data_IF_354616389938
#
_entry.id   IF_354616389938
#
_cell.length_a   1.000
_cell.length_b   1.000
_cell.length_c   1.000
_cell.angle_alpha   90.00
_cell.angle_beta   90.00
_cell.angle_gamma   90.00
#
_symmetry.space_group_name_H-M   'P 1'
#
loop_
_entity.id
_entity.type
_entity.pdbx_description
1 polymer ?
#
# COMPACT_ATOMS: atom_id res chain seq x y z
N UNK A 1 19.16 -4.13 48.74
CA UNK A 1 19.07 -2.77 48.90
C UNK A 1 18.39 -1.72 48.61
N UNK A 2 17.20 -1.64 49.22
CA UNK A 2 15.96 0.32 48.86
C UNK A 2 15.33 -0.27 48.26
N UNK A 3 14.06 -0.41 48.09
CA UNK A 3 12.78 -0.01 48.65
C UNK A 3 12.19 1.39 48.06
N UNK A 4 11.10 1.72 48.02
CA UNK A 4 10.58 3.13 48.10
C UNK A 4 9.80 2.83 47.36
N UNK A 5 8.42 2.85 47.29
CA UNK A 5 7.29 2.78 47.89
C UNK A 5 5.56 3.51 47.07
N UNK A 6 4.73 2.77 46.76
CA UNK A 6 3.27 3.29 46.26
C UNK A 6 2.50 4.51 47.15
N UNK A 7 2.06 5.45 46.98
CA UNK A 7 1.30 5.89 47.81
C UNK A 7 -0.55 5.60 47.14
N UNK A 8 -1.52 6.11 48.25
CA UNK A 8 -2.84 4.89 48.65
C UNK A 8 -3.94 5.27 47.94
N UNK A 9 -5.05 4.94 47.63
CA UNK A 9 -6.45 5.09 47.85
C UNK A 9 -6.91 6.36 49.04
N UNK A 10 -7.53 7.19 48.07
CA UNK A 10 -8.42 7.63 48.71
C UNK A 10 -9.60 7.32 48.78
N UNK A 11 -10.46 6.95 50.07
CA UNK A 11 -12.01 7.37 50.23
C UNK A 11 -12.43 8.51 50.66
N UNK A 12 -14.01 8.50 50.73
CA UNK A 12 -14.28 9.46 51.44
C UNK A 12 -15.51 9.99 50.71
N UNK A 13 -17.30 10.01 50.81
CA UNK A 13 -17.86 9.87 52.13
C UNK A 13 -18.89 9.79 51.84
N UNK A 14 -19.82 8.79 52.01
CA UNK A 14 -21.34 8.85 51.84
C UNK A 14 -22.26 9.99 53.24
N UNK A 15 -22.73 10.68 52.67
CA UNK A 15 -23.96 11.30 53.23
C UNK A 15 -25.16 11.54 53.00
N UNK A 16 -26.03 11.35 52.79
CA UNK A 16 -27.85 11.45 53.36
C UNK A 16 -28.12 13.24 53.44
N UNK A 17 -29.10 12.85 52.79
CA UNK A 17 -29.87 13.82 53.18
C UNK A 17 -31.64 13.99 52.69
N UNK A 18 -32.29 13.54 53.46
CA UNK A 18 -33.62 13.21 53.11
C UNK A 18 -34.38 14.80 53.59
N UNK A 19 -35.95 14.95 52.67
CA UNK A 19 -36.64 15.77 53.32
C UNK A 19 -36.82 16.97 52.50
N UNK A 20 -37.88 17.01 51.68
CA UNK A 20 -39.35 17.83 51.85
C UNK A 20 -39.89 17.09 50.24
N UNK A 21 -40.75 16.44 51.05
CA UNK A 21 -42.20 16.18 50.17
C UNK A 21 -43.29 16.81 50.40
N UNK A 22 -44.48 17.25 49.52
CA UNK A 22 -45.16 17.69 50.22
C UNK A 22 -45.41 19.11 49.32
N UNK A 23 -46.52 18.91 47.92
CA UNK A 23 -46.53 20.28 47.34
C UNK A 23 -46.85 20.51 45.98
N UNK A 24 -47.21 18.92 45.62
CA UNK A 24 -47.31 18.85 43.82
C UNK A 24 -49.17 18.27 44.02
N UNK A 25 -49.66 18.13 44.72
CA UNK A 25 -50.74 17.14 44.33
C UNK A 25 -52.52 17.84 44.60
N UNK A 26 -51.95 19.29 44.55
CA UNK A 26 -53.32 20.20 44.54
C UNK A 26 -53.70 21.00 43.70
N UNK A 27 -52.83 21.06 42.31
CA UNK A 27 -52.92 22.15 41.47
C UNK A 27 -53.08 21.03 40.22
N UNK A 28 -53.44 19.79 40.08
CA UNK A 28 -53.67 18.76 38.98
C UNK A 28 -55.12 18.52 38.76
N UNK A 29 -55.69 18.94 39.92
CA UNK A 29 -57.27 18.65 40.29
C UNK A 29 -58.37 19.95 39.65
N UNK A 30 -57.60 21.11 39.85
CA UNK A 30 -58.34 22.03 39.15
C UNK A 30 -57.97 22.45 37.59
N UNK A 31 -57.27 21.98 36.92
CA UNK A 31 -57.47 22.38 35.99
C UNK A 31 -58.23 21.42 34.78
N UNK A 32 -58.54 20.14 35.64
CA UNK A 32 -59.54 19.41 35.18
C UNK A 32 -61.17 19.64 35.11
N UNK A 33 -61.24 20.72 35.76
CA UNK A 33 -62.29 21.15 35.80
C UNK A 33 -62.49 22.41 35.01
N UNK A 34 -62.19 22.76 34.25
CA UNK A 34 -61.92 24.06 33.95
C UNK A 34 -62.45 23.78 32.61
N UNK A 35 -61.84 22.70 31.16
CA UNK A 35 -62.19 21.64 30.78
C UNK A 35 -63.37 21.01 30.64
N UNK A 36 -64.03 20.91 31.50
CA UNK A 36 -65.35 20.31 30.90
C UNK A 36 -66.78 21.41 30.74
N UNK A 37 -66.66 22.23 30.76
CA UNK A 37 -67.75 23.43 31.14
C UNK A 37 -67.76 24.43 29.18
N UNK A 38 -66.97 23.92 28.48
CA UNK A 38 -66.57 24.63 27.04
C UNK A 38 -67.11 23.71 26.08
N UNK A 39 -68.45 23.22 25.89
CA UNK A 39 -68.75 22.19 24.83
C UNK A 39 -70.08 22.24 24.07
N UNK A 40 -70.83 23.47 23.94
CA UNK A 40 -72.10 23.95 23.05
C UNK A 40 -71.80 24.78 22.23
N UNK A 41 -71.26 24.28 20.54
CA UNK A 41 -71.60 25.82 19.52
C UNK A 41 -70.98 24.44 18.51
N UNK A 42 -72.16 23.96 17.91
CA UNK A 42 -72.04 23.20 16.28
C UNK A 42 -71.56 24.30 15.75
N UNK A 43 -70.51 23.17 14.77
CA UNK A 43 -69.87 23.46 13.06
C UNK A 43 -69.76 21.90 12.77
N UNK A 44 -70.69 21.67 11.98
CA UNK A 44 -70.97 20.91 11.10
C UNK A 44 -69.25 20.70 10.24
N UNK A 45 -68.44 20.13 10.63
CA UNK A 45 -67.28 19.97 9.19
C UNK A 45 -67.09 18.49 8.88
N UNK A 46 -67.55 18.23 8.03
CA UNK A 46 -67.64 17.01 7.29
C UNK A 46 -66.96 15.91 7.42
N UNK A 47 -67.19 14.87 7.82
CA UNK A 47 -66.20 13.93 8.11
C UNK A 47 -65.41 13.71 7.22
N UNK A 48 -64.43 13.12 6.82
CA UNK A 48 -63.54 12.62 5.84
C UNK A 48 -64.36 11.15 5.97
N UNK A 49 -64.91 10.61 4.84
CA UNK A 49 -65.42 9.21 4.53
C UNK A 49 -63.93 8.11 4.71
N UNK A 50 -64.86 7.62 5.62
CA UNK A 50 -64.22 6.23 6.63
C UNK A 50 -63.60 5.23 5.02
N UNK A 51 -62.64 5.24 4.96
CA UNK A 51 -61.71 4.21 3.72
C UNK A 51 -62.18 2.86 4.78
N UNK A 52 -62.75 2.40 3.88
CA UNK A 52 -62.56 0.86 4.69
C UNK A 52 -61.35 0.32 4.76
N UNK A 53 -60.49 -0.45 5.47
CA UNK A 53 -59.71 -1.86 5.08
C UNK A 53 -60.56 -3.13 5.27
N UNK A 54 -60.01 -3.19 4.08
CA UNK A 54 -59.75 -4.72 3.86
C UNK A 54 -59.14 -5.66 4.88
N UNK A 55 -59.47 -6.70 5.09
CA UNK A 55 -59.00 -7.88 6.03
C UNK A 55 -57.24 -8.48 5.39
N UNK A 56 -57.45 -7.97 4.61
CA UNK A 56 -56.00 -7.35 4.00
C UNK A 56 -54.50 -6.57 4.02
N UNK A 57 -54.77 -5.70 5.04
CA UNK A 57 -53.71 -4.38 4.94
C UNK A 57 -54.02 -4.03 3.07
N UNK A 58 -54.84 -3.99 2.62
CA UNK A 58 -54.99 -3.02 1.49
C UNK A 58 -55.80 -1.59 1.84
N UNK A 59 -54.87 -0.59 1.26
CA UNK A 59 -55.55 0.60 1.40
C UNK A 59 -56.00 1.14 -0.04
N UNK A 60 -57.29 2.06 0.66
CA UNK A 60 -58.04 2.13 -0.90
C UNK A 60 -58.04 3.97 -1.43
N UNK A 61 -57.08 4.34 -1.78
CA UNK A 61 -56.76 5.81 -2.47
C UNK A 61 -58.17 6.27 -2.72
N UNK A 62 -58.54 7.46 -2.67
CA UNK A 62 -59.49 8.27 -3.04
C UNK A 62 -59.06 8.48 -5.01
N UNK A 63 -59.86 8.96 -5.64
CA UNK A 63 -59.59 9.56 -7.27
C UNK A 63 -58.40 10.43 -6.98
N UNK A 64 -58.35 11.40 -6.29
CA UNK A 64 -57.61 12.68 -6.41
C UNK A 64 -56.61 11.99 -5.39
N UNK A 65 -56.31 10.95 -4.96
CA UNK A 65 -54.98 10.67 -4.58
C UNK A 65 -54.43 9.62 -5.02
N UNK A 66 -55.32 8.13 -6.24
CA UNK A 66 -54.88 7.55 -6.88
C UNK A 66 -54.08 8.73 -7.82
N UNK A 67 -54.41 9.84 -8.54
CA UNK A 67 -54.13 10.27 -9.42
C UNK A 67 -52.98 10.88 -9.43
N UNK A 68 -52.59 10.98 -8.04
CA UNK A 68 -51.46 11.86 -7.61
C UNK A 68 -50.01 10.69 -7.17
N UNK A 69 -50.36 9.77 -7.40
CA UNK A 69 -49.23 8.30 -7.21
C UNK A 69 -48.60 8.14 -8.56
N UNK A 70 -46.96 8.29 -8.40
CA UNK A 70 -46.74 7.53 -9.29
C UNK A 70 -46.02 5.78 -9.20
N UNK A 71 -46.43 5.20 -10.43
CA UNK A 71 -46.71 4.05 -10.54
C UNK A 71 -45.20 3.39 -11.56
N UNK A 72 -44.59 2.96 -10.98
CA UNK A 72 -43.52 1.84 -11.84
C UNK A 72 -43.70 0.50 -11.85
N UNK A 73 -43.53 -0.20 -12.97
CA UNK A 73 -43.65 -1.83 -13.21
C UNK A 73 -42.11 -2.30 -12.96
N UNK A 74 -42.28 -3.39 -12.24
CA UNK A 74 -41.07 -4.36 -11.63
C UNK A 74 -40.21 -4.82 -12.66
N UNK A 75 -39.28 -4.26 -13.28
CA UNK A 75 -38.22 -4.96 -14.21
C UNK A 75 -37.43 -5.57 -13.82
N UNK A 76 -36.39 -6.51 -15.00
CA UNK A 76 -35.87 -7.00 -14.09
C UNK A 76 -34.31 -6.21 -14.56
N UNK A 77 -33.60 -6.36 -13.66
CA UNK A 77 -32.09 -5.55 -14.54
C UNK A 77 -30.85 -6.35 -13.38
N UNK A 78 -29.91 -6.22 -14.30
CA UNK A 78 -28.81 -6.83 -14.32
C UNK A 78 -27.86 -6.45 -12.72
N UNK A 79 -27.88 -7.25 -11.56
CA UNK A 79 -27.05 -6.78 -10.23
C UNK A 79 -25.85 -7.90 -10.12
N UNK A 80 -24.30 -6.94 -10.16
CA UNK A 80 -23.63 -7.28 -10.36
C UNK A 80 -23.04 -7.54 -8.64
N UNK A 81 -22.49 -8.88 -8.93
CA UNK A 81 -22.13 -9.08 -7.09
C UNK A 81 -20.41 -8.09 -6.71
N UNK A 82 -20.71 -7.01 -6.25
CA UNK A 82 -19.97 -6.22 -6.39
C UNK A 82 -19.15 -5.93 -4.80
N UNK A 83 -17.79 -6.60 -4.61
CA UNK A 83 -17.04 -6.46 -3.09
C UNK A 83 -16.34 -4.63 -3.57
N UNK A 84 -16.48 -3.98 -2.13
CA UNK A 84 -15.77 -2.67 -2.19
C UNK A 84 -15.08 -3.04 -1.31
N UNK A 85 -13.75 -2.80 -1.15
CA UNK A 85 -12.44 -2.56 -0.32
C UNK A 85 -11.79 -1.27 -0.58
N UNK A 86 -10.84 -0.26 0.69
CA UNK A 86 -10.08 0.04 0.45
C UNK A 86 -8.80 -0.28 -0.03
N UNK A 87 -7.79 0.31 -0.68
CA UNK A 87 -6.53 0.46 -1.01
C UNK A 87 -5.98 1.10 -1.47
N UNK A 88 -4.52 0.79 -1.71
CA UNK A 88 -3.76 1.75 -2.41
C UNK A 88 -3.14 2.02 -3.45
N UNK A 89 -2.54 3.09 -3.96
CA UNK A 89 -1.69 2.65 -5.23
C UNK A 89 -0.02 1.90 -4.94
N UNK A 90 0.17 1.24 -4.98
CA UNK A 90 1.92 0.97 -5.10
C UNK A 90 2.56 0.98 -6.36
N UNK A 91 3.99 1.02 -5.70
CA UNK A 91 5.08 1.06 -6.53
C UNK A 91 4.93 -0.44 -7.16
N UNK A 92 4.93 -0.74 -8.61
CA UNK A 92 5.46 -2.05 -8.86
C UNK A 92 6.77 -2.90 -8.93
N UNK A 93 6.86 -3.68 -7.50
CA UNK A 93 7.94 -3.66 -7.50
C UNK A 93 8.80 -4.83 -8.51
N UNK A 94 7.79 -5.13 -9.20
CA UNK A 94 8.36 -6.03 -10.41
C UNK A 94 9.54 -5.41 -11.28
N UNK A 95 9.49 -3.94 -11.42
CA UNK A 95 9.70 -2.56 -12.42
C UNK A 95 10.76 -1.70 -11.63
N UNK A 96 10.85 -2.40 -10.10
CA UNK A 96 11.56 -0.82 -8.94
C UNK A 96 12.52 -1.73 -8.82
N UNK A 97 13.71 -0.96 -8.22
CA UNK A 97 14.87 -1.59 -7.61
C UNK A 97 15.38 -1.10 -6.71
N UNK A 98 15.41 -1.26 -5.15
CA UNK A 98 16.18 -0.77 -4.11
C UNK A 98 17.53 -0.53 -4.77
N UNK A 99 18.16 0.71 -4.44
CA UNK A 99 19.77 0.44 -4.34
C UNK A 99 19.94 0.67 -2.65
N UNK A 100 20.83 -0.19 -2.27
CA UNK A 100 21.77 -0.17 -1.49
C UNK A 100 23.22 0.65 -1.67
N UNK A 101 23.72 0.88 -0.52
CA UNK A 101 25.44 1.17 -1.50
C UNK A 101 25.83 -0.20 -0.44
N UNK A 102 26.78 -0.60 -1.55
CA UNK A 102 27.90 -1.51 -1.45
C UNK A 102 29.14 -1.10 -0.12
N UNK A 103 29.21 0.14 0.07
CA UNK A 103 30.25 0.73 0.59
C UNK A 103 29.47 1.35 1.46
N UNK A 104 30.77 1.35 2.59
CA UNK A 104 30.53 2.18 4.24
C UNK A 104 31.07 3.51 3.81
N UNK A 105 30.41 4.51 4.17
CA UNK A 105 31.58 5.46 4.23
C UNK A 105 30.03 7.05 4.56
N UNK A 106 30.99 8.26 3.94
CA UNK A 106 30.73 9.57 4.11
C UNK A 106 29.86 10.02 2.26
N UNK A 107 28.91 10.35 2.04
CA UNK A 107 28.13 10.66 1.02
C UNK A 107 28.94 12.39 0.99
N UNK A 108 29.70 12.20 0.14
CA UNK A 108 30.43 13.39 -0.55
C UNK A 108 29.60 14.48 -1.49
N UNK A 109 28.70 13.92 -2.28
CA UNK A 109 27.96 14.39 -3.57
C UNK A 109 26.57 13.54 -3.81
N UNK A 110 25.33 14.50 -3.95
CA UNK A 110 24.50 13.80 -4.05
C UNK A 110 24.44 14.77 -5.53
N UNK A 111 23.86 13.16 -6.64
CA UNK A 111 24.03 13.78 -8.44
C UNK A 111 22.31 13.36 -8.58
N UNK A 112 22.04 12.57 -8.57
CA UNK A 112 20.59 12.03 -8.66
C UNK A 112 19.53 12.88 -7.42
N UNK A 113 18.06 13.35 -8.23
CA UNK A 113 16.94 13.78 -7.35
C UNK A 113 16.18 13.23 -7.61
N UNK A 114 15.09 12.81 -6.57
CA UNK A 114 13.18 12.33 -6.80
C UNK A 114 13.02 12.97 -7.78
N UNK A 115 12.01 12.53 -9.02
CA UNK A 115 11.84 12.24 -9.94
C UNK A 115 12.70 12.50 -11.40
N UNK A 116 14.02 12.61 -11.25
CA UNK A 116 15.06 12.42 -12.47
C UNK A 116 14.92 11.12 -13.09
N UNK A 117 14.78 11.16 -14.46
CA UNK A 117 15.28 9.87 -14.99
C UNK A 117 16.53 9.70 -14.84
N UNK A 118 16.62 7.83 -14.62
CA UNK A 118 18.51 7.59 -15.30
C UNK A 118 18.27 6.60 -15.74
N UNK A 119 19.45 6.51 -16.73
CA UNK A 119 20.01 5.26 -17.42
C UNK A 119 20.42 3.87 -16.80
N UNK A 120 20.16 2.88 -16.98
CA UNK A 120 21.65 2.00 -16.15
C UNK A 120 23.22 2.26 -16.30
N UNK A 121 23.68 2.23 -15.11
CA UNK A 121 25.03 3.00 -14.89
C UNK A 121 25.27 4.07 -14.58
N UNK A 122 23.90 5.05 -15.14
CA UNK A 122 23.96 6.47 -13.93
C UNK A 122 24.31 6.61 -12.78
N UNK A 123 25.27 8.06 -13.31
CA UNK A 123 25.46 8.16 -11.39
C UNK A 123 24.53 8.86 -10.42
N UNK A 124 24.11 8.17 -9.48
CA UNK A 124 22.87 8.45 -8.59
C UNK A 124 23.83 9.51 -7.29
N UNK A 125 25.12 9.06 -6.40
CA UNK A 125 25.52 9.78 -5.57
C UNK A 125 26.87 9.22 -5.35
N UNK A 126 27.64 10.34 -4.94
CA UNK A 126 29.36 9.49 -4.37
C UNK A 126 29.56 9.91 -2.92
N UNK A 127 30.41 8.70 -3.04
CA UNK A 127 30.82 8.37 -1.20
C UNK A 127 32.09 8.54 -1.14
N UNK A 128 32.62 9.13 0.14
CA UNK A 128 33.64 8.89 0.58
C UNK A 128 34.17 7.25 1.33
N UNK A 129 33.97 6.32 0.65
CA UNK A 129 34.30 4.81 0.92
C UNK A 129 35.40 4.43 1.72
N UNK A 130 35.71 3.98 3.54
CA UNK A 130 36.92 3.55 3.76
C UNK A 130 37.02 2.60 3.54
N UNK A 131 36.32 1.52 2.80
CA UNK A 131 36.99 0.10 2.32
C UNK A 131 37.91 0.32 1.02
N UNK A 132 37.43 1.68 0.30
CA UNK A 132 37.85 1.67 -1.07
C UNK A 132 39.41 2.50 -0.87
N UNK A 133 39.24 3.26 0.10
CA UNK A 133 40.55 4.18 0.67
C UNK A 133 41.70 2.85 1.26
N UNK A 134 41.58 2.37 1.95
CA UNK A 134 42.17 0.74 2.16
C UNK A 134 42.74 -0.15 1.30
N UNK A 135 41.59 -0.15 0.39
CA UNK A 135 42.11 -1.13 -0.86
C UNK A 135 43.32 -0.45 -1.96
N UNK A 136 42.83 0.84 -1.88
CA UNK A 136 44.00 1.57 -2.74
C UNK A 136 45.32 1.33 -2.02
N UNK A 137 45.11 1.72 -1.20
CA UNK A 137 46.14 1.88 -0.01
C UNK A 137 47.30 0.67 -0.18
N UNK A 138 46.49 -0.50 0.15
CA UNK A 138 46.91 -1.56 -0.12
C UNK A 138 47.85 -2.00 -1.42
N UNK A 139 46.81 -1.22 -2.47
CA UNK A 139 47.33 -1.86 -3.92
C UNK A 139 48.45 -0.84 -4.24
N UNK A 140 48.83 0.57 -3.35
CA UNK A 140 50.67 1.22 -4.03
C UNK A 140 51.20 0.59 -2.93
N UNK A 141 50.82 0.26 -1.61
CA UNK A 141 51.81 -0.88 -0.57
C UNK A 141 52.81 -2.30 -1.62
N UNK A 142 51.66 -2.75 -2.23
CA UNK A 142 51.75 -4.03 -3.02
C UNK A 142 52.70 -3.57 -4.43
N UNK A 143 52.06 -2.68 -5.50
CA UNK A 143 53.26 -2.36 -5.87
C UNK A 143 54.14 -2.01 -5.94
N UNK A 144 54.78 -1.16 -4.76
CA UNK A 144 56.30 -0.46 -4.14
C UNK A 144 56.84 -2.10 -3.76
N UNK A 145 55.74 -3.20 -3.58
CA UNK A 145 56.86 -4.50 -2.83
C UNK A 145 57.08 -5.01 -3.86
N UNK A 146 56.54 -5.12 -5.10
CA UNK A 146 56.86 -5.68 -5.97
C UNK A 146 58.49 -5.14 -7.14
N UNK A 147 58.36 -3.98 -7.20
CA UNK A 147 59.29 -2.99 -7.58
C UNK A 147 60.31 -3.17 -7.29
N UNK A 148 60.56 -3.14 -5.48
CA UNK A 148 61.69 -3.35 -4.70
C UNK A 148 61.87 -4.92 -4.23
N UNK A 149 61.31 -6.01 -4.55
CA UNK A 149 61.47 -7.37 -4.54
C UNK A 149 62.48 -7.73 -6.21
N UNK A 150 61.71 -7.08 -7.39
CA UNK A 150 62.18 -6.92 -8.76
C UNK A 150 63.50 -6.26 -8.61
N UNK A 151 63.74 -5.19 -8.25
CA UNK A 151 65.35 -4.62 -8.14
C UNK A 151 66.10 -5.71 -7.29
N UNK A 152 65.83 -6.36 -6.07
CA UNK A 152 66.42 -7.20 -5.26
C UNK A 152 66.97 -8.55 -6.15
N UNK A 153 65.97 -8.87 -6.82
CA UNK A 153 66.04 -10.26 -7.44
C UNK A 153 67.10 -10.08 -8.94
N UNK A 154 66.71 -8.87 -9.47
CA UNK A 154 68.02 -8.52 -10.45
C UNK A 154 69.41 -8.03 -10.54
N UNK A 155 69.43 -7.62 -9.05
CA UNK A 155 70.63 -7.89 -7.61
C UNK A 155 71.58 -9.52 -8.04
N UNK A 156 70.60 -9.64 -7.49
CA UNK A 156 70.77 -11.10 -7.04
C UNK A 156 71.25 -12.05 -8.44
N UNK A 157 70.80 -11.97 -9.24
CA UNK A 157 71.33 -12.58 -10.41
C UNK A 157 72.18 -12.13 -10.92
N UNK A 158 72.75 -10.88 -11.21
CA UNK A 158 73.93 -10.27 -11.30
C UNK A 158 75.10 -10.74 -10.74
N UNK A 159 74.81 -10.54 -9.62
CA UNK A 159 75.83 -11.02 -8.42
C UNK A 159 76.11 -12.56 -8.55
N UNK A 160 74.95 -13.72 -8.69
CA UNK A 160 75.41 -14.78 -8.72
C UNK A 160 76.32 -15.02 -10.12
N UNK A 161 75.69 -14.71 -11.27
CA UNK A 161 76.34 -14.73 -12.54
C UNK A 161 77.84 -13.88 -12.24
N UNK A 162 78.08 -13.64 -11.85
CA UNK A 162 79.36 -12.51 -11.78
C UNK A 162 80.37 -13.62 -11.07
N UNK A 163 79.80 -14.09 -9.64
CA UNK A 163 80.39 -15.25 -8.79
C UNK A 163 80.69 -16.87 -9.43
N UNK A 164 79.94 -16.87 -10.48
CA UNK A 164 79.98 -17.99 -11.21
C UNK A 164 80.73 -17.66 -12.33
N UNK A 165 80.94 -16.60 -12.88
CA UNK A 165 82.01 -16.47 -14.26
C UNK A 165 83.45 -16.21 -13.49
N UNK A 166 83.56 -15.84 -12.54
CA UNK A 166 85.14 -15.99 -11.58
C UNK A 166 85.18 -17.20 -10.89
N UNK A 167 84.34 -17.98 -10.76
CA UNK A 167 84.94 -19.44 -10.39
C UNK A 167 84.82 -20.16 -11.56
N UNK A 168 84.76 -19.85 -12.71
CA UNK A 168 85.29 -20.61 -14.17
C UNK A 168 86.66 -20.11 -14.36
N UNK A 169 86.96 -18.80 -14.05
CA UNK A 169 88.87 -18.52 -14.41
C UNK A 169 89.40 -19.10 -13.23
N UNK A 170 88.90 -19.72 -12.29
CA UNK A 170 89.35 -19.86 -11.36
C UNK A 170 89.82 -18.74 -10.27
N UNK A 171 89.65 -17.56 -10.35
CA UNK A 171 89.57 -16.28 -9.60
C UNK A 171 88.39 -15.96 -8.41
N UNK A 172 87.35 -16.93 -8.24
CA UNK A 172 86.35 -16.47 -7.06
C UNK A 172 86.68 -17.97 -6.09
N UNK A 173 85.83 -18.32 -4.86
CA UNK A 173 85.64 -19.12 -3.96
C UNK A 173 84.26 -19.89 -4.02
N UNK A 174 84.41 -20.83 -4.27
CA UNK A 174 82.78 -21.48 -4.31
C UNK A 174 82.19 -21.40 -3.24
N UNK A 175 82.38 -21.21 -1.94
CA UNK A 175 81.69 -20.29 -0.99
C UNK A 175 80.93 -18.85 -1.39
N UNK A 176 81.43 -18.32 -2.17
CA UNK A 176 81.03 -17.38 -2.64
C UNK A 176 80.04 -17.46 -3.41
N UNK A 177 80.29 -18.22 -4.37
CA UNK A 177 78.92 -19.02 -5.36
C UNK A 177 77.60 -19.06 -4.41
N UNK A 178 78.28 -20.39 -3.58
CA UNK A 178 77.07 -21.34 -2.75
C UNK A 178 75.98 -19.85 -2.16
N UNK A 179 76.60 -19.25 -1.53
CA UNK A 179 76.24 -17.63 -1.07
C UNK A 179 75.34 -17.02 -2.17
N UNK A 180 75.78 -16.66 -2.92
CA UNK A 180 75.38 -15.81 -4.37
C UNK A 180 73.89 -16.87 -4.76
N UNK A 181 73.95 -18.10 -4.84
CA UNK A 181 73.40 -18.91 -5.23
C UNK A 181 71.92 -18.89 -3.78
N UNK A 182 72.24 -18.90 -3.03
CA UNK A 182 71.27 -18.93 -2.23
C UNK A 182 70.35 -17.29 -1.96
N UNK A 183 71.45 -16.58 -1.96
CA UNK A 183 70.53 -14.95 -2.27
C UNK A 183 69.63 -14.62 -3.42
N UNK A 184 69.90 -15.41 -4.63
CA UNK A 184 69.38 -15.66 -6.19
C UNK A 184 68.08 -16.70 -5.36
N UNK A 185 68.09 -17.61 -4.76
CA UNK A 185 67.07 -17.99 -4.26
C UNK A 185 65.98 -17.54 -3.22
N UNK A 186 66.24 -16.80 -2.18
CA UNK A 186 65.56 -15.60 -1.55
C UNK A 186 65.15 -14.85 -2.36
N UNK A 187 65.88 -14.04 -3.05
CA UNK A 187 65.28 -13.12 -3.75
C UNK A 187 63.69 -13.69 -4.76
N UNK A 188 64.24 -14.84 -5.51
CA UNK A 188 63.30 -15.59 -6.07
C UNK A 188 61.45 -15.70 -5.47
N UNK A 189 62.07 -16.16 -3.91
CA UNK A 189 60.96 -16.06 -3.25
C UNK A 189 60.52 -15.02 -2.74
N UNK A 190 60.94 -14.00 -2.67
CA UNK A 190 60.42 -12.49 -1.73
C UNK A 190 59.62 -11.92 -3.04
N UNK A 191 60.49 -11.85 -4.56
CA UNK A 191 59.18 -11.77 -5.72
C UNK A 191 58.13 -12.61 -5.72
N UNK A 192 58.14 -13.57 -5.59
CA UNK A 192 56.42 -14.54 -5.76
C UNK A 192 55.77 -14.25 -4.59
N UNK A 193 56.28 -13.91 -3.30
CA UNK A 193 55.31 -13.37 -2.36
C UNK A 193 54.89 -11.80 -2.60
N UNK A 194 55.79 -10.93 -3.39
CA UNK A 194 55.60 -9.68 -3.68
C UNK A 194 54.10 -9.96 -4.73
N UNK A 195 54.35 -10.74 -5.23
CA UNK A 195 53.47 -10.90 -6.43
C UNK A 195 52.05 -11.65 -6.30
N UNK A 196 52.19 -12.33 -5.07
CA UNK A 196 51.00 -12.80 -4.54
C UNK A 196 50.22 -11.79 -3.91
N UNK A 197 51.03 -11.02 -2.81
CA UNK A 197 50.39 -9.82 -2.49
C UNK A 197 49.69 -8.90 -3.38
N UNK A 198 50.38 -8.53 -4.39
CA UNK A 198 49.66 -7.34 -5.37
C UNK A 198 48.15 -8.22 -5.99
N UNK A 199 48.84 -9.64 -6.28
CA UNK A 199 47.69 -10.53 -6.67
C UNK A 199 46.16 -10.30 -5.75
N UNK A 200 46.42 -10.35 -4.56
CA UNK A 200 45.55 -9.97 -3.54
C UNK A 200 44.71 -8.59 -3.18
N UNK A 201 45.46 -7.94 -3.32
CA UNK A 201 45.31 -6.16 -3.57
C UNK A 201 44.17 -5.91 -4.79
N UNK A 202 44.86 -6.73 -5.76
CA UNK A 202 43.92 -6.47 -7.16
C UNK A 202 42.65 -7.36 -6.75
N UNK A 203 42.29 -8.33 -6.47
CA UNK A 203 41.34 -9.32 -6.18
C UNK A 203 40.20 -8.43 -5.13
N UNK A 204 40.83 -7.72 -4.41
CA UNK A 204 40.38 -6.97 -3.06
C UNK A 204 39.15 -5.62 -3.65
N UNK A 205 40.07 -5.05 -4.80
CA UNK A 205 39.45 -3.98 -5.38
C UNK A 205 38.60 -4.73 -6.55
N UNK A 206 38.28 -5.74 -6.65
CA UNK A 206 37.51 -6.24 -8.02
C UNK A 206 36.44 -6.80 -6.83
N UNK A 207 36.21 -7.44 -5.91
CA UNK A 207 35.24 -7.51 -5.02
C UNK A 207 34.76 -5.94 -4.57
N UNK A 208 35.16 -5.22 -4.40
CA UNK A 208 34.98 -4.29 -4.46
C UNK A 208 34.71 -3.04 -5.59
N UNK A 209 34.33 -3.83 -6.85
CA UNK A 209 33.32 -3.47 -8.29
C UNK A 209 34.37 -2.40 -8.91
N UNK A 210 35.38 -2.91 -9.09
CA UNK A 210 36.40 -1.90 -9.26
C UNK A 210 36.54 -2.58 -11.01
N UNK A 211 36.71 -2.20 -12.35
CA UNK A 211 37.37 -2.97 -13.32
C UNK A 211 38.61 -3.20 -13.44
N UNK A 212 39.33 -4.23 -14.37
CA UNK A 212 40.99 -4.27 -14.37
C UNK A 212 41.27 -2.73 -15.15
N UNK A 213 40.42 -2.32 -15.83
CA UNK A 213 41.58 -1.05 -16.48
C UNK A 213 41.20 0.05 -15.45
N UNK A 214 40.62 0.14 -14.33
CA UNK A 214 40.11 0.97 -13.32
C UNK A 214 41.57 0.57 -12.18
N UNK A 215 41.97 -0.83 -11.92
CA UNK A 215 42.96 -0.92 -11.43
C UNK A 215 44.38 -0.93 -11.61
N UNK A 216 44.20 -0.81 -12.84
CA UNK A 216 45.67 -1.08 -13.80
C UNK A 216 45.81 0.44 -14.09
N UNK A 217 44.79 1.48 -14.16
CA UNK A 217 44.83 3.38 -13.78
C UNK A 217 45.64 3.64 -12.36
N UNK A 218 44.98 2.92 -11.69
CA UNK A 218 45.42 3.03 -9.85
C UNK A 218 46.58 2.62 -9.46
N UNK A 219 47.20 1.73 -10.29
CA UNK A 219 48.88 1.11 -10.00
C UNK A 219 49.36 2.25 -11.15
N UNK A 220 49.00 3.17 -11.72
CA UNK A 220 50.07 4.43 -11.98
C UNK A 220 50.07 5.38 -11.54
N UNK A 221 48.90 5.64 -10.80
CA UNK A 221 48.90 7.12 -9.90
C UNK A 221 49.35 7.38 -8.79
N UNK A 222 49.44 8.01 -8.29
CA UNK A 222 50.15 8.36 -6.73
C UNK A 222 49.09 9.01 -5.75
N UNK A 223 47.78 9.46 -6.30
CA UNK A 223 46.65 10.06 -5.91
C UNK A 223 45.92 9.17 -5.49
N UNK A 224 45.88 9.06 -3.83
CA UNK A 224 44.74 8.07 -3.52
C UNK A 224 43.30 8.68 -3.62
N UNK A 225 42.11 8.59 -4.55
CA UNK A 225 41.11 9.44 -4.65
C UNK A 225 40.00 8.77 -3.43
N UNK A 226 39.32 9.49 -2.66
CA UNK A 226 38.68 8.36 -1.83
C UNK A 226 37.21 8.60 -2.09
N UNK A 227 37.07 9.05 -3.46
CA UNK A 227 35.48 9.32 -3.83
C UNK A 227 35.43 8.06 -4.89
N UNK A 228 33.86 7.62 -4.50
CA UNK A 228 33.53 6.65 -5.28
C UNK A 228 32.12 6.64 -5.95
N UNK A 229 31.43 6.30 -6.72
CA UNK A 229 30.46 6.55 -7.13
C UNK A 229 29.31 5.67 -7.25
N UNK A 230 28.33 5.67 -6.36
CA UNK A 230 27.09 4.48 -6.89
C UNK A 230 26.63 5.16 -7.73
N UNK A 231 25.96 3.84 -8.64
CA UNK A 231 25.10 3.90 -10.05
C UNK A 231 24.14 3.24 -9.77
N UNK A 232 23.06 3.86 -11.23
CA UNK A 232 21.53 3.58 -10.73
C UNK A 232 22.04 1.70 -11.78
N UNK A 233 21.54 0.75 -11.05
CA UNK A 233 21.22 -0.61 -11.04
C UNK A 233 20.13 -1.08 -12.62
N UNK A 234 19.65 -0.61 -12.92
CA UNK A 234 18.46 -0.17 -13.89
C UNK A 234 18.10 1.18 -14.56
N UNK A 235 17.75 1.14 -15.67
CA UNK A 235 17.10 2.18 -16.31
C UNK A 235 16.15 2.82 -15.39
N UNK A 236 15.34 3.80 -15.59
CA UNK A 236 13.89 4.55 -14.66
C UNK A 236 13.83 5.57 -14.18
N UNK A 237 13.07 6.02 -13.42
CA UNK A 237 12.91 7.21 -12.70
C UNK A 237 13.18 7.29 -10.91
N UNK A 238 13.66 8.14 -10.78
CA UNK A 238 13.89 8.13 -9.30
C UNK A 238 12.93 8.30 -8.04
N UNK A 239 11.95 7.04 -7.77
CA UNK A 239 11.55 7.26 -7.31
C UNK A 239 11.43 8.37 -5.38
N UNK A 240 12.86 7.21 -5.11
CA UNK A 240 12.80 7.85 -3.91
C UNK A 240 14.45 8.15 -3.51
N UNK A 241 14.51 9.07 -2.57
CA UNK A 241 15.77 9.01 -1.50
C UNK A 241 15.81 9.26 -0.35
N UNK A 242 16.47 8.62 0.36
CA UNK A 242 16.45 8.50 1.75
C UNK A 242 18.27 8.74 2.32
N UNK A 243 18.58 9.37 1.28
CA UNK A 243 20.00 10.33 2.18
C UNK A 243 20.47 11.62 1.66
N UNK A 244 20.92 12.27 2.66
CA UNK A 244 21.64 13.27 2.86
C UNK A 244 22.90 13.86 2.45
N UNK A 245 22.97 15.00 2.17
CA UNK A 245 24.57 15.12 2.16
C UNK A 245 25.52 14.93 3.20
N UNK A 246 26.64 14.47 3.46
CA UNK A 246 27.30 14.31 4.64
C UNK A 246 27.09 13.03 5.71
N UNK A 247 25.50 12.57 5.39
CA UNK A 247 25.51 11.85 5.84
C UNK A 247 26.11 10.37 5.93
N UNK A 248 27.03 9.70 6.99
CA UNK A 248 27.61 8.38 7.11
C UNK A 248 26.52 7.39 6.54
N UNK A 249 27.07 6.37 5.91
CA UNK A 249 26.39 5.12 5.54
C UNK A 249 26.62 4.59 5.57
N UNK A 250 26.59 2.64 6.03
CA UNK A 250 26.99 1.57 6.57
C UNK A 250 26.44 0.42 5.23
N UNK A 251 27.36 -0.51 5.19
CA UNK A 251 26.98 -1.58 4.39
C UNK A 251 26.45 -2.88 5.85
N UNK A 252 24.85 -2.96 4.60
CA UNK A 252 24.05 -3.37 5.53
C UNK A 252 23.07 -2.88 5.78
N UNK A 253 22.87 -1.59 5.87
CA UNK A 253 21.67 -0.59 5.97
C UNK A 253 20.51 -1.95 5.84
N UNK A 254 19.28 -1.72 6.33
CA UNK A 254 18.03 -2.58 5.89
C UNK A 254 17.05 -1.54 4.74
N UNK A 255 17.46 -0.08 5.28
CA UNK A 255 17.20 0.66 4.17
C UNK A 255 17.64 0.96 2.89
N UNK A 256 16.82 0.64 1.44
CA UNK A 256 17.32 1.37 0.63
C UNK A 256 17.93 3.33 0.22
N UNK A 257 18.99 3.35 -0.17
CA UNK A 257 19.15 4.57 0.23
C UNK A 257 18.48 5.18 -1.40
N UNK A 258 18.61 5.04 -2.51
CA UNK A 258 17.60 5.25 -3.25
C UNK A 258 16.23 3.98 -3.98
N UNK A 259 15.66 4.31 -4.56
CA UNK A 259 14.60 3.52 -5.54
C UNK A 259 14.66 4.06 -6.47
N UNK A 260 15.16 3.09 -7.47
CA UNK A 260 14.75 3.43 -9.06
C UNK A 260 13.86 2.66 -9.90
N UNK A 261 12.87 3.00 -10.34
CA UNK A 261 12.07 2.04 -11.52
C UNK A 261 11.43 3.07 -12.02
N UNK A 262 10.42 1.83 -13.49
CA UNK A 262 9.28 2.40 -14.01
C UNK A 262 8.25 3.03 -13.56
N UNK A 263 8.20 3.86 -13.39
CA UNK A 263 6.62 4.29 -12.93
C UNK A 263 5.46 4.07 -14.31
N UNK A 264 5.85 3.73 -15.22
CA UNK A 264 4.57 3.38 -16.17
C UNK A 264 3.71 2.46 -15.95
N UNK A 265 3.59 1.45 -14.77
CA UNK A 265 2.91 0.49 -14.23
C UNK A 265 3.09 0.83 -13.12
N UNK A 266 1.70 0.68 -11.99
CA UNK A 266 1.72 0.93 -10.72
C UNK A 266 0.69 -0.62 -10.29
N UNK A 267 1.15 -0.66 -8.99
CA UNK A 267 0.05 -2.13 -8.75
C UNK A 267 -0.68 -1.43 -7.60
N UNK A 268 -2.10 -1.79 -7.74
CA UNK A 268 -3.28 -1.50 -7.26
C UNK A 268 -3.51 -3.11 -5.56
N UNK A 269 -2.92 -2.23 -4.91
CA UNK A 269 -3.27 -3.07 -3.43
C UNK A 269 -3.90 -2.60 -2.51
N UNK A 270 -4.95 -3.73 -2.28
CA UNK A 270 -6.30 -3.60 -1.27
C UNK A 270 -6.15 -5.26 -0.51
N UNK A 271 -6.43 -4.52 1.02
CA UNK A 271 -7.18 -5.75 2.06
C UNK A 271 -8.43 -5.93 2.24
N UNK A 272 -8.98 -6.99 1.40
CA UNK A 272 -9.87 -7.30 1.48
C UNK A 272 -10.42 -8.57 2.87
N UNK A 273 -11.64 -7.87 2.89
CA UNK A 273 -12.42 -9.00 4.30
C UNK A 273 -12.49 -10.72 4.62
N UNK A 274 -12.09 -10.94 5.21
CA UNK A 274 -12.44 -12.57 5.37
C UNK A 274 -13.58 -13.44 4.66
N UNK A 275 -14.82 -12.37 5.06
CA UNK A 275 -16.01 -12.93 4.39
C UNK A 275 -16.11 -12.95 3.07
N UNK A 276 -14.81 -12.13 2.25
CA UNK A 276 -14.97 -11.69 0.81
C UNK A 276 -13.97 -12.37 0.34
N UNK A 277 -12.93 -13.15 1.05
CA UNK A 277 -12.11 -13.87 0.79
C UNK A 277 -12.54 -15.04 -0.88
N UNK A 278 -13.32 -15.84 -0.36
CA UNK A 278 -13.92 -16.64 -0.93
C UNK A 278 -14.19 -16.42 -2.53
N UNK A 279 -14.63 -15.26 -2.86
CA UNK A 279 -14.78 -14.58 -4.12
C UNK A 279 -14.08 -14.34 -4.75
N UNK A 280 -12.49 -13.90 -4.26
CA UNK A 280 -11.70 -13.04 -4.59
C UNK A 280 -10.83 -14.33 -5.97
N UNK A 281 -10.79 -14.21 -7.25
CA UNK A 281 -10.04 -14.81 -7.98
C UNK A 281 -9.16 -14.22 -9.01
N UNK A 282 -7.94 -14.75 -9.32
CA UNK A 282 -6.99 -14.33 -9.97
C UNK A 282 -7.83 -13.72 -11.68
N UNK A 283 -7.49 -12.74 -12.15
CA UNK A 283 -8.36 -12.58 -13.36
C UNK A 283 -10.09 -11.33 -13.60
N UNK A 284 -10.03 -11.67 -11.76
CA UNK A 284 -11.41 -10.51 -11.55
C UNK A 284 -11.04 -9.50 -11.90
N UNK A 285 -12.22 -8.83 -13.01
CA UNK A 285 -12.16 -7.30 -13.56
C UNK A 285 -12.32 -6.49 -11.97
N UNK A 286 -11.24 -5.37 -11.57
CA UNK A 286 -11.66 -4.42 -10.94
C UNK A 286 -11.85 -3.25 -11.45
N UNK A 287 -12.89 -2.28 -11.15
CA UNK A 287 -13.34 -1.00 -11.23
C UNK A 287 -12.52 0.00 -10.22
N UNK A 288 -11.42 0.81 -10.21
CA UNK A 288 -11.12 1.39 -9.68
C UNK A 288 -11.21 2.87 -9.44
N UNK A 289 -12.07 3.38 -8.37
CA UNK A 289 -11.62 4.99 -8.59
C UNK A 289 -10.72 5.77 -7.67
N UNK A 290 -10.29 6.46 -7.95
CA UNK A 290 -9.30 6.89 -7.09
C UNK A 290 -9.12 8.27 -6.30
N UNK A 291 -9.32 8.55 -5.28
CA UNK A 291 -10.09 10.07 -4.71
C UNK A 291 -9.27 11.71 -5.60
N UNK A 292 -8.04 11.57 -5.96
CA UNK A 292 -7.33 12.69 -6.62
C UNK A 292 -8.11 12.85 -8.22
N UNK A 293 -9.11 11.85 -8.48
CA UNK A 293 -9.23 12.16 -9.68
C UNK A 293 -11.11 11.37 -9.82
N UNK A 294 -12.25 12.09 -9.26
CA UNK A 294 -13.40 12.13 -8.88
C UNK A 294 -13.94 12.35 -10.29
N UNK A 295 -14.76 11.06 -10.53
CA UNK A 295 -15.40 10.51 -11.75
C UNK A 295 -14.80 9.56 -12.75
N UNK A 296 -13.40 9.41 -12.06
CA UNK A 296 -12.87 9.32 -13.36
C UNK A 296 -12.54 7.11 -12.67
N UNK A 297 -13.11 6.26 -13.55
CA UNK A 297 -12.85 5.00 -13.00
C UNK A 297 -11.75 4.41 -13.85
N UNK A 298 -10.41 3.66 -13.67
CA UNK A 298 -9.60 2.75 -13.93
C UNK A 298 -9.69 1.36 -14.21
N UNK A 299 -10.03 0.54 -14.96
CA UNK A 299 -10.66 -0.87 -14.99
C UNK A 299 -9.19 -1.08 -14.97
N UNK A 300 -8.95 -2.65 -14.23
CA UNK A 300 -7.74 -3.42 -13.92
C UNK A 300 -8.63 -5.04 -13.89
N UNK A 301 -7.59 -5.92 -13.77
CA UNK A 301 -7.73 -7.49 -13.29
C UNK A 301 -6.83 -7.77 -12.05
N UNK A 302 -7.68 -8.67 -11.34
CA UNK A 302 -6.14 -9.03 -10.39
C UNK A 302 -5.29 -9.89 -10.90
N UNK A 303 -4.34 -9.49 -10.43
CA UNK A 303 -3.26 -10.34 -10.79
C UNK A 303 -2.20 -11.07 -9.42
N UNK A 304 -3.09 -11.19 -8.56
CA UNK A 304 -2.70 -11.77 -7.42
C UNK A 304 -3.60 -11.67 -6.08
N UNK A 305 -3.49 -13.27 -5.64
CA UNK A 305 -4.48 -13.11 -4.18
C UNK A 305 -3.78 -14.20 -3.41
N UNK A 306 -3.42 -13.29 -2.01
CA UNK A 306 -2.23 -13.72 -1.46
C UNK A 306 -3.24 -15.51 -0.71
N UNK A 307 -2.03 -16.24 -0.81
CA UNK A 307 -3.08 -17.56 -0.30
C UNK A 307 -3.13 -17.83 1.48
N UNK A 308 -2.61 -16.63 2.04
CA UNK A 308 -3.08 -16.80 3.52
C UNK A 308 -3.53 -15.29 3.98
N UNK A 309 -4.11 -15.26 4.75
CA UNK A 309 -4.93 -13.57 5.54
C UNK A 309 -3.74 -13.24 6.27
N UNK A 310 -3.28 -11.70 5.95
CA UNK A 310 -2.28 -11.16 7.05
C UNK A 310 -2.96 -11.57 8.38
N UNK A 311 -1.73 -12.03 9.50
CA UNK A 311 -2.08 -12.29 10.65
C UNK A 311 -2.82 -11.46 11.62
N UNK A 312 -2.20 -10.09 11.41
CA UNK A 312 -2.33 -8.70 12.01
C UNK A 312 -3.80 -8.00 11.66
N UNK A 313 -3.92 -7.80 10.41
CA UNK A 313 -5.50 -7.48 10.00
C UNK A 313 -6.83 -8.16 9.44
N UNK A 314 -6.07 -10.05 9.62
CA UNK A 314 -7.25 -10.32 9.30
C UNK A 314 -7.38 -10.58 7.58
N UNK A 315 -6.90 -9.64 7.22
CA UNK A 315 -7.68 -9.53 5.46
C UNK A 315 -6.98 -10.18 4.95
N UNK A 316 -7.36 -10.69 3.31
CA UNK A 316 -6.54 -10.99 2.61
C UNK A 316 -6.24 -9.93 1.43
N UNK A 317 -4.59 -10.22 1.48
CA UNK A 317 -4.21 -9.24 0.15
C UNK A 317 -4.17 -9.70 -1.10
N UNK A 318 -4.80 -8.70 -1.57
CA UNK A 318 -4.78 -8.40 -3.54
C UNK A 318 -4.43 -7.63 -4.09
N UNK A 319 -3.89 -7.72 -4.82
CA UNK A 319 -3.09 -6.80 -6.09
C UNK A 319 -3.65 -7.00 -7.46
N UNK A 320 -3.95 -5.85 -8.28
CA UNK A 320 -4.24 -5.81 -9.53
C UNK A 320 -2.99 -5.26 -9.91
N UNK A 321 -2.63 -5.46 -11.82
CA UNK A 321 -1.45 -4.69 -12.29
C UNK A 321 -1.82 -3.32 -13.25
N UNK A 322 -1.83 -1.96 -13.46
CA UNK A 322 -2.51 -1.43 -13.65
C UNK A 322 -1.57 -0.36 -14.89
N UNK A 323 -1.91 -0.05 -15.90
CA UNK A 323 -0.67 0.57 -16.84
C UNK A 323 -1.34 2.06 -16.71
N UNK A 324 0.22 3.22 -16.07
CA UNK A 324 0.16 4.66 -15.87
C UNK A 324 0.70 5.13 -16.58
N UNK A 325 0.32 5.06 -18.44
CA UNK A 325 1.67 5.57 -19.12
C UNK A 325 1.70 7.43 -18.81
N UNK A 326 0.72 8.19 -18.58
CA UNK A 326 0.74 9.50 -17.93
C UNK A 326 1.48 9.71 -16.91
N UNK A 327 1.78 8.48 -16.07
CA UNK A 327 2.60 9.09 -14.72
C UNK A 327 1.49 9.49 -14.03
N UNK A 328 -0.11 9.19 -14.02
CA UNK A 328 -1.47 10.24 -13.10
C UNK A 328 -1.17 9.58 -11.44
N UNK A 329 -1.11 8.38 -11.44
CA UNK A 329 -1.62 7.42 -10.82
C UNK A 329 0.26 7.30 -9.37
N UNK A 330 -0.25 8.13 -8.64
CA UNK A 330 1.64 8.19 -8.10
C UNK A 330 1.26 7.24 -6.95
N UNK A 331 1.93 6.51 -6.14
CA UNK A 331 2.09 5.62 -5.15
C UNK A 331 1.71 6.27 -3.52
N UNK A 332 1.02 5.69 -3.07
CA UNK A 332 0.77 6.10 -1.60
C UNK A 332 -0.79 6.74 -2.00
N UNK A 333 -1.27 7.18 -3.05
CA UNK A 333 -2.89 7.71 -3.37
C UNK A 333 -3.58 5.95 -3.23
N UNK A 334 -4.42 7.01 -2.16
CA UNK A 334 -5.60 6.05 -1.87
C UNK A 334 -6.67 5.75 -3.03
N UNK A 335 -7.51 4.67 -2.93
CA UNK A 335 -7.75 4.16 -4.11
C UNK A 335 -9.24 2.92 -3.27
N UNK A 336 -10.34 3.14 -3.85
CA UNK A 336 -11.37 2.41 -3.57
C UNK A 336 -11.65 1.24 -5.25
N UNK A 337 -11.63 0.17 -4.21
CA UNK A 337 -11.80 -1.11 -5.10
C UNK A 337 -12.90 -1.73 -5.32
N UNK A 338 -13.60 -1.73 -6.42
CA UNK A 338 -14.85 -2.55 -7.00
C UNK A 338 -14.53 -3.41 -7.46
N UNK A 339 -14.64 -4.75 -6.75
CA UNK A 339 -13.96 -5.99 -7.09
C UNK A 339 -15.59 -7.14 -7.55
N UNK A 340 -15.50 -7.16 -9.22
CA UNK A 340 -16.80 -7.72 -9.73
C UNK A 340 -16.39 -9.55 -9.07
N UNK A 341 -16.87 -10.11 -8.48
CA UNK A 341 -17.24 -11.27 -7.38
C UNK A 341 -17.56 -12.19 -8.27
N UNK A 342 -18.81 -12.05 -9.07
CA UNK A 342 -19.84 -13.22 -9.59
C UNK A 342 -20.37 -12.88 -10.80
N UNK A 343 -21.40 -13.58 -11.14
CA UNK A 343 -21.72 -13.32 -12.60
C UNK A 343 -23.05 -12.35 -12.00
N UNK A 344 -23.53 -11.34 -13.66
CA UNK A 344 -24.34 -10.79 -13.10
C UNK A 344 -25.85 -11.86 -13.28
N UNK A 345 -26.59 -10.89 -12.19
CA UNK A 345 -27.95 -11.72 -12.55
C UNK A 345 -29.31 -10.82 -12.69
N UNK A 346 -29.88 -11.39 -13.38
CA UNK A 346 -31.13 -10.38 -13.62
C UNK A 346 -31.79 -11.16 -12.62
N UNK A 347 -32.38 -9.59 -11.71
CA UNK A 347 -33.02 -9.66 -10.65
C UNK A 347 -34.28 -8.72 -10.73
N UNK A 348 -35.77 -9.04 -10.33
CA UNK A 348 -36.77 -7.83 -10.00
C UNK A 348 -36.35 -6.77 -9.46
N UNK A 349 -36.64 -5.62 -9.73
CA UNK A 349 -35.17 -4.41 -9.71
C UNK A 349 -37.07 -2.96 -9.44
N UNK A 350 -36.71 -2.27 -8.27
CA UNK A 350 -37.60 -1.40 -7.56
C UNK A 350 -36.49 0.05 -7.67
N UNK A 351 -36.94 1.35 -8.57
CA UNK A 351 -36.54 2.23 -7.71
C UNK A 351 -36.50 2.63 -6.43
N UNK A 352 -35.36 3.29 -5.67
CA UNK A 352 -35.13 3.25 -4.02
C UNK A 352 -36.45 3.80 -3.31
N UNK A 353 -36.90 4.98 -4.40
CA UNK A 353 -38.03 6.02 -3.83
C UNK A 353 -39.14 4.94 -3.89
N UNK A 354 -39.26 3.80 -3.99
CA UNK A 354 -40.19 2.70 -3.97
C UNK A 354 -40.54 2.01 -2.87
N UNK A 355 -38.85 1.94 -2.28
CA UNK A 355 -38.98 1.16 -0.82
C UNK A 355 -38.96 1.75 0.20
N UNK A 356 -39.81 1.39 1.37
CA UNK A 356 -39.70 2.25 2.58
C UNK A 356 -38.93 1.15 3.72
N UNK A 357 -37.96 1.89 4.14
CA UNK A 357 -37.04 0.74 5.53
C UNK A 357 -37.77 1.14 6.17
N UNK A 358 -38.05 0.06 7.70
CA UNK A 358 -37.94 0.12 8.76
C UNK A 358 -37.73 -1.03 9.43
N UNK A 359 -36.37 0.05 10.23
CA UNK A 359 -35.60 -0.76 10.96
C UNK A 359 -34.46 -2.03 9.99
N UNK A 360 -34.69 -3.08 10.18
CA UNK A 360 -33.89 -4.08 9.60
C UNK A 360 -34.75 -4.68 8.20
N UNK A 361 -36.39 -3.88 8.19
CA UNK A 361 -37.24 -4.71 7.22
C UNK A 361 -37.37 -3.40 6.27
N UNK A 362 -37.61 -4.32 5.14
CA UNK A 362 -37.69 -3.30 4.18
C UNK A 362 -39.75 -3.79 3.27
N UNK A 363 -40.16 -3.09 2.69
CA UNK A 363 -41.11 -2.64 2.41
C UNK A 363 -41.80 -1.97 1.29
N UNK A 364 -42.70 -1.80 0.10
CA UNK A 364 -43.16 -1.55 -0.79
C UNK A 364 -44.52 -1.31 -0.77
N UNK A 365 -45.23 -0.63 -1.14
CA UNK A 365 -46.40 -0.04 -1.87
C UNK A 365 -47.23 -0.77 -2.96
N UNK A 366 -47.33 -2.12 -3.33
CA UNK A 366 -48.00 -2.93 -4.51
C UNK A 366 -49.14 -1.94 -5.20
N UNK A 367 -49.25 -1.69 -6.12
CA UNK A 367 -50.25 -1.31 -6.62
C UNK A 367 -51.24 -1.92 -7.77
N UNK A 368 -52.81 -1.81 -7.64
CA UNK A 368 -53.25 -2.86 -8.56
C UNK A 368 -54.55 -1.70 -8.70
N UNK A 369 -54.48 -1.54 -10.20
CA UNK A 369 -54.71 -0.66 -11.08
C UNK A 369 -55.76 -0.97 -11.53
N UNK A 370 -56.19 -2.58 -11.28
CA UNK A 370 -57.96 -2.51 -11.61
C UNK A 370 -58.63 -2.35 -10.65
N UNK A 371 -58.42 -1.92 -9.35
CA UNK A 371 -58.98 -2.46 -7.76
C UNK A 371 -58.80 -0.54 -7.42
N UNK A 372 -58.28 0.19 -7.76
CA UNK A 372 -57.58 1.26 -7.24
C UNK A 372 -57.05 1.37 -6.08
N UNK A 373 -56.81 -0.42 -5.60
CA UNK A 373 -55.74 -0.31 -4.02
C UNK A 373 -54.69 -0.59 -4.02
N UNK A 374 -53.61 -0.46 -3.31
CA UNK A 374 -52.23 -0.30 -2.91
C UNK A 374 -52.06 -1.36 -1.86
N UNK A 375 -51.66 -2.41 -1.57
CA UNK A 375 -51.30 -3.04 -0.49
C UNK A 375 -49.95 -3.65 -0.32
N UNK A 376 -49.97 -2.81 1.10
CA UNK A 376 -48.47 -3.08 2.27
C UNK A 376 -47.96 -4.44 1.72
N UNK A 377 -46.67 -4.88 1.50
CA UNK A 377 -45.73 -5.72 1.33
C UNK A 377 -44.42 -5.78 1.54
N UNK A 378 -44.48 -6.54 2.61
CA UNK A 378 -42.85 -6.76 2.93
C UNK A 378 -42.39 -7.39 1.77
N UNK A 379 -40.65 -7.06 1.76
CA UNK A 379 -39.33 -7.53 0.57
C UNK A 379 -38.30 -7.49 1.29
N UNK A 380 -37.35 -8.61 1.06
CA UNK A 380 -36.59 -8.90 0.94
C UNK A 380 -35.63 -7.95 0.23
N UNK A 381 -35.03 -6.95 0.45
CA UNK A 381 -33.62 -6.51 -0.83
C UNK A 381 -32.48 -6.82 -0.36
N UNK A 382 -31.52 -6.41 -1.39
CA UNK A 382 -30.26 -6.77 -2.24
C UNK A 382 -29.29 -5.98 -2.66
N UNK A 383 -28.33 -6.08 -3.16
CA UNK A 383 -27.93 -4.85 -3.26
C UNK A 383 -28.66 -3.22 -4.53
N UNK A 384 -28.00 -2.11 -4.36
CA UNK A 384 -28.86 -1.17 -5.40
C UNK A 384 -27.56 -0.93 -6.28
N UNK A 385 -28.05 -0.90 -7.31
CA UNK A 385 -27.22 -0.12 -8.60
C UNK A 385 -27.71 0.79 -9.47
N UNK A 386 -27.67 1.72 -9.77
CA UNK A 386 -28.08 3.06 -10.15
C UNK A 386 -29.04 3.61 -9.96
N UNK A 387 -29.67 3.28 -9.31
CA UNK A 387 -30.94 3.67 -7.86
C UNK A 387 -31.83 2.82 -8.35
N UNK A 388 -31.64 1.53 -8.39
CA UNK A 388 -32.91 0.87 -8.87
C UNK A 388 -31.96 -0.41 -7.05
N UNK A 389 -33.47 -0.66 -6.28
CA UNK A 389 -33.13 -1.84 -5.86
C UNK A 389 -33.04 -3.35 -5.93
N UNK A 390 -32.52 -4.10 -5.60
CA UNK A 390 -32.43 -5.63 -6.07
C UNK A 390 -33.51 -6.28 -4.91
N UNK A 391 -34.54 -6.75 -5.70
CA UNK A 391 -35.40 -7.66 -4.65
C UNK A 391 -35.59 -8.73 -4.75
N UNK A 392 -35.14 -9.28 -3.78
CA UNK A 392 -34.34 -11.14 -3.69
C UNK A 392 -35.75 -12.20 -3.40
N UNK A 393 -36.81 -11.18 -2.52
CA UNK A 393 -38.17 -12.10 -2.22
C UNK A 393 -39.15 -10.98 -2.34
N UNK A 394 -40.32 -11.33 -2.64
CA UNK A 394 -41.32 -10.42 -1.86
C UNK A 394 -42.48 -10.02 -3.60
N UNK A 395 -41.71 -9.82 -4.43
CA UNK A 395 -41.82 -9.09 -5.65
C UNK A 395 -41.68 -9.66 -6.90
N UNK A 396 -43.06 -10.02 -8.18
CA UNK A 396 -42.57 -10.72 -9.09
C UNK A 396 -42.47 -9.41 -10.33
N UNK A 397 -41.84 -10.00 -11.26
CA UNK A 397 -41.54 -8.93 -12.39
C UNK A 397 -42.65 -8.57 -13.08
N UNK A 398 -43.21 -7.34 -13.53
CA UNK A 398 -44.24 -7.03 -13.54
C UNK A 398 -45.66 -6.53 -13.06
N UNK A 399 -45.00 -6.67 -11.74
CA UNK A 399 -46.41 -6.23 -11.11
C UNK A 399 -45.71 -4.58 -10.98
N UNK A 400 -46.83 -3.18 -10.58
CA UNK A 400 -46.51 -2.29 -10.36
C UNK A 400 -46.38 -1.81 -8.88
N UNK A 401 -45.70 -1.05 -8.84
CA UNK A 401 -44.81 -0.54 -7.44
C UNK A 401 -45.23 1.61 -7.20
N UNK A 402 -45.44 1.64 -6.47
CA UNK A 402 -45.79 2.73 -5.87
C UNK A 402 -44.40 3.58 -6.06
N UNK A 403 -43.73 4.97 -6.75
CA UNK A 403 -42.44 4.89 -6.50
C UNK A 403 -43.00 6.31 -5.95
N UNK A 404 -43.70 7.46 -6.09
CA UNK A 404 -43.99 8.69 -5.42
C UNK A 404 -45.48 8.81 -4.22
N UNK A 405 -44.92 9.58 -3.25
CA UNK A 405 -46.75 9.19 -2.31
C UNK A 405 -46.66 8.53 -1.53
N UNK A 406 -45.66 7.43 -1.37
CA UNK A 406 -45.29 6.30 -0.50
C UNK A 406 -45.74 6.53 1.19
N UNK A 407 -44.74 8.02 1.53
CA UNK A 407 -45.40 8.40 2.94
C UNK A 407 -46.29 9.29 3.27
N UNK A 408 -46.97 9.25 1.86
CA UNK A 408 -48.53 10.18 2.58
C UNK A 408 -49.65 9.02 2.39
N UNK A 409 -49.41 7.85 1.57
CA UNK A 409 -50.02 6.37 1.99
C UNK A 409 -50.01 6.11 3.44
N UNK A 410 -48.91 6.17 3.95
CA UNK A 410 -48.35 5.44 4.97
C UNK A 410 -48.76 6.25 5.62
N UNK A 411 -49.36 7.57 6.10
CA UNK A 411 -49.87 8.06 7.15
C UNK A 411 -50.62 7.96 7.10
N UNK A 412 -51.40 7.77 6.13
CA UNK A 412 -53.00 7.60 5.65
C UNK A 412 -53.47 6.33 6.18
N UNK A 413 -52.76 5.39 5.70
CA UNK A 413 -53.05 3.82 6.37
C UNK A 413 -52.78 3.98 7.96
N UNK A 414 -51.53 4.41 8.63
CA UNK A 414 -51.21 4.37 9.96
C UNK A 414 -52.33 5.01 10.68
N UNK A 415 -53.49 5.85 10.05
CA UNK A 415 -54.43 6.63 11.02
C UNK A 415 -55.64 5.99 10.66
N UNK A 416 -55.69 4.84 10.10
CA UNK A 416 -57.18 4.13 10.45
C UNK A 416 -56.85 2.69 11.39
#
# INVERSE_FOLDING_TARGET
>A
MSIVASPPAERTKRNRLWIAGGGAAAIVVAVIAFWALDSSSGNAVSRPDKVAQDSDGAFSPSESQWAGLKITTVRQVAFRDERVTDGKIAINEETTTPVFSPYSGRVSRLIAKPGDHVERGAPLFAIEATEFVQGQNDLVTAVAGVDKAKSRLELAKTTEKRQRELLAIKGGALKDLEQAQSDLVNAQGDMRSAEITLAAARNRLRILGRSDEEIARLEKVDRIGAETIVSAPIEGTVIQRKVGLGQYINTGASDPIFTVGDLGTVWLVANVRESDAPLMKVGAPVEVSVLAYPGRTFNAKLSYVAPALDPNTRRLPVRAVIKNPGRELLPEMFAMFHIVAGQSRLMPAVPQDAVIYEGAQARVWVARPADKKVVSRSIEVGGTENGQVEVRQGLSVGESVVTSGTLFIDRAAARN
#
